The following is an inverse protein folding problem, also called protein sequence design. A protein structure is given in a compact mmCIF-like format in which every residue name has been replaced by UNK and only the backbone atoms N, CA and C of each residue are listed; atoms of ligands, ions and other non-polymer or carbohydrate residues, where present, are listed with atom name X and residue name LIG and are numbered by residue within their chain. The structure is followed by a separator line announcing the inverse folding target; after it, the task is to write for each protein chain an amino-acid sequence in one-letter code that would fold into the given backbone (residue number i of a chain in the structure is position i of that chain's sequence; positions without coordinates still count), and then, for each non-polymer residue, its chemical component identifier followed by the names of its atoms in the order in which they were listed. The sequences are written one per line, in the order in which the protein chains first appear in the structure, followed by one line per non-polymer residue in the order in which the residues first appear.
data_IF_306100654400
#
_entry.id   IF_306100654400
#
_cell.length_a   1.000
_cell.length_b   1.000
_cell.length_c   1.000
_cell.angle_alpha   90.00
_cell.angle_beta   90.00
_cell.angle_gamma   90.00
#
_symmetry.space_group_name_H-M   'P 1'
#
loop_
_entity.id
_entity.type
_entity.pdbx_description
1 polymer ?
#
# COMPACT_ATOMS: atom_id res chain seq x y z
N UNK A 1 61.73 -3.89 33.77
CA UNK A 1 60.17 -3.66 33.84
C UNK A 1 59.52 -3.74 32.60
N UNK A 2 58.81 -4.83 32.64
CA UNK A 2 57.95 -5.61 31.75
C UNK A 2 56.60 -4.67 31.76
N UNK A 3 55.97 -3.96 31.05
CA UNK A 3 54.77 -3.43 30.94
C UNK A 3 53.77 -4.16 30.81
N UNK A 4 52.58 -3.98 31.78
CA UNK A 4 50.96 -4.38 31.74
C UNK A 4 50.67 -5.02 30.49
N UNK A 5 50.41 -6.46 29.34
CA UNK A 5 49.38 -6.46 28.68
C UNK A 5 47.97 -6.09 29.28
N UNK A 6 47.57 -4.92 28.18
CA UNK A 6 46.03 -4.60 28.10
C UNK A 6 44.80 -5.76 27.75
N UNK A 7 44.13 -5.70 28.16
CA UNK A 7 43.37 -6.75 27.89
C UNK A 7 42.75 -6.63 26.54
N UNK A 8 42.35 -7.97 26.00
CA UNK A 8 41.80 -8.00 24.14
C UNK A 8 40.12 -7.27 24.93
N UNK A 9 40.17 -6.20 23.36
CA UNK A 9 38.88 -5.77 23.29
C UNK A 9 37.80 -6.63 23.32
N UNK A 10 36.57 -6.70 23.44
CA UNK A 10 35.53 -7.46 23.01
C UNK A 10 35.12 -7.69 21.43
N UNK A 11 35.05 -8.81 21.20
CA UNK A 11 34.77 -8.86 20.07
C UNK A 11 32.88 -8.54 19.30
N UNK A 12 32.65 -7.59 18.80
CA UNK A 12 31.56 -7.10 18.73
C UNK A 12 30.78 -7.82 17.71
N UNK A 13 31.30 -9.12 17.26
CA UNK A 13 30.56 -10.04 16.02
C UNK A 13 29.68 -11.42 16.86
N UNK A 14 30.38 -11.52 18.36
CA UNK A 14 29.66 -12.48 19.34
C UNK A 14 28.10 -11.89 19.87
N UNK A 15 27.71 -10.58 20.01
CA UNK A 15 26.69 -10.04 20.74
C UNK A 15 25.45 -9.95 19.64
N UNK A 16 25.48 -9.86 18.70
CA UNK A 16 24.22 -10.09 17.31
C UNK A 16 23.95 -11.29 17.57
N UNK A 17 24.93 -12.41 17.54
CA UNK A 17 24.07 -13.85 17.52
C UNK A 17 23.68 -13.97 18.59
N UNK A 18 23.51 -13.59 19.41
CA UNK A 18 22.92 -13.64 20.85
C UNK A 18 21.14 -12.85 20.66
N UNK A 19 21.22 -11.96 20.21
CA UNK A 19 20.27 -11.02 20.33
C UNK A 19 19.23 -11.47 19.17
N UNK A 20 19.47 -12.69 18.27
CA UNK A 20 18.47 -13.59 17.83
C UNK A 20 18.55 -14.89 18.08
N UNK A 21 19.51 -15.41 18.51
CA UNK A 21 19.53 -17.35 19.29
C UNK A 21 18.03 -16.78 20.27
N UNK A 22 16.53 -17.31 19.60
CA UNK A 22 15.27 -17.69 20.50
C UNK A 22 15.76 -18.76 20.94
N UNK A 23 15.56 -18.99 22.43
CA UNK A 23 15.70 -19.99 23.11
C UNK A 23 14.87 -21.42 22.68
N UNK A 24 15.03 -22.35 22.88
CA UNK A 24 14.77 -23.55 22.11
C UNK A 24 13.47 -23.95 22.94
N UNK A 25 12.20 -23.14 22.75
CA UNK A 25 11.18 -22.84 23.43
C UNK A 25 9.99 -23.87 22.16
N UNK A 26 10.53 -24.06 20.86
CA UNK A 26 9.95 -24.54 19.73
C UNK A 26 10.52 -26.36 20.07
N UNK A 27 9.37 -26.92 20.27
CA UNK A 27 9.73 -28.47 19.95
C UNK A 27 10.15 -28.45 18.55
N UNK A 28 10.92 -29.50 18.20
CA UNK A 28 11.88 -29.79 17.41
C UNK A 28 10.68 -29.99 15.59
N UNK A 29 9.51 -30.35 16.11
CA UNK A 29 8.30 -30.46 15.03
C UNK A 29 7.95 -28.77 14.67
N UNK A 30 7.99 -28.60 15.72
CA UNK A 30 7.22 -26.43 15.50
C UNK A 30 8.35 -26.17 14.39
N UNK A 31 9.13 -25.67 14.31
CA UNK A 31 9.37 -25.06 13.32
C UNK A 31 8.84 -25.91 11.82
N UNK A 32 8.58 -27.40 11.35
CA UNK A 32 8.75 -27.94 10.70
C UNK A 32 6.83 -27.91 10.35
N UNK A 33 6.52 -27.57 11.76
CA UNK A 33 4.64 -27.37 11.38
C UNK A 33 4.42 -25.55 11.06
N UNK A 34 5.18 -24.92 11.36
CA UNK A 34 5.47 -23.44 11.18
C UNK A 34 5.78 -23.24 9.83
N UNK A 35 6.82 -24.34 9.53
CA UNK A 35 6.95 -24.16 7.64
C UNK A 35 5.95 -24.66 6.98
N UNK A 36 4.96 -26.14 7.29
CA UNK A 36 4.04 -26.55 7.05
C UNK A 36 2.77 -26.09 6.87
N UNK A 37 3.03 -24.74 8.05
CA UNK A 37 1.61 -24.37 8.20
C UNK A 37 1.67 -22.98 6.87
N UNK A 38 3.00 -22.25 7.35
CA UNK A 38 3.30 -21.31 6.24
C UNK A 38 3.30 -21.74 4.53
N UNK A 39 3.54 -22.98 4.60
CA UNK A 39 4.08 -23.57 3.40
C UNK A 39 3.37 -24.51 3.28
N UNK A 40 2.00 -24.69 3.17
CA UNK A 40 1.43 -26.38 3.16
C UNK A 40 1.71 -27.53 1.83
N UNK A 41 1.41 -26.95 0.55
CA UNK A 41 1.26 -26.96 -0.67
C UNK A 41 2.18 -26.20 -1.91
N UNK A 42 3.53 -26.54 -1.49
CA UNK A 42 4.59 -25.87 -2.33
C UNK A 42 4.26 -24.38 -2.62
N UNK A 43 4.08 -23.92 -2.18
CA UNK A 43 4.77 -21.99 -2.40
C UNK A 43 6.02 -22.06 -2.23
N UNK A 44 6.97 -21.85 -3.69
CA UNK A 44 8.06 -21.85 -3.98
C UNK A 44 8.58 -20.73 -2.48
N UNK A 45 9.06 -21.34 -1.45
CA UNK A 45 9.82 -20.53 -0.78
C UNK A 45 11.06 -19.41 -1.39
N UNK A 46 11.72 -20.59 -2.41
CA UNK A 46 12.99 -20.16 -3.74
C UNK A 46 12.75 -19.13 -4.04
N UNK A 47 11.06 -18.59 -4.46
CA UNK A 47 10.47 -17.28 -5.62
C UNK A 47 10.07 -16.19 -4.47
N UNK A 48 9.47 -16.69 -3.29
CA UNK A 48 9.79 -15.28 -2.09
C UNK A 48 10.49 -14.74 -1.80
N UNK A 49 11.81 -15.86 -1.84
CA UNK A 49 12.92 -15.48 -1.32
C UNK A 49 13.89 -14.52 -2.50
N UNK A 50 13.54 -14.87 -3.89
CA UNK A 50 13.94 -14.31 -4.99
C UNK A 50 13.59 -13.05 -5.07
N UNK A 51 12.23 -13.10 -4.94
CA UNK A 51 11.51 -11.86 -4.92
C UNK A 51 11.90 -10.28 -3.73
N UNK A 52 11.51 -11.37 -2.91
CA UNK A 52 12.23 -10.03 -2.03
C UNK A 52 13.86 -9.73 -1.70
N UNK A 53 14.79 -10.08 -2.57
CA UNK A 53 16.18 -10.03 -2.87
C UNK A 53 15.74 -9.06 -4.21
N UNK A 54 14.72 -9.36 -4.94
CA UNK A 54 14.65 -8.51 -6.28
C UNK A 54 14.21 -7.31 -5.87
N UNK A 55 13.17 -6.66 -4.95
CA UNK A 55 13.21 -5.57 -4.02
C UNK A 55 14.14 -5.30 -3.40
N UNK A 56 14.77 -5.63 -2.75
CA UNK A 56 16.41 -5.30 -2.54
C UNK A 56 17.27 -4.63 -3.91
N UNK A 57 17.08 -5.18 -4.11
CA UNK A 57 18.01 -4.99 -6.25
C UNK A 57 16.91 -3.70 -6.60
N UNK A 58 15.70 -3.59 -6.19
CA UNK A 58 14.78 -2.20 -6.91
C UNK A 58 15.15 -1.33 -5.83
N UNK A 59 15.73 -1.23 -4.74
CA UNK A 59 15.38 -0.38 -3.57
C UNK A 59 16.99 0.35 -3.94
N UNK A 60 17.96 -0.65 -3.54
CA UNK A 60 19.63 -0.30 -3.88
C UNK A 60 20.13 0.56 -5.20
N UNK A 61 19.50 0.21 -6.42
CA UNK A 61 19.45 0.80 -7.87
C UNK A 61 18.78 1.15 -8.42
N UNK A 62 17.82 1.03 -8.29
CA UNK A 62 16.36 1.42 -9.30
C UNK A 62 15.74 3.08 -8.99
N UNK A 63 15.70 2.58 -7.40
CA UNK A 63 14.72 3.79 -6.82
C UNK A 63 15.57 5.16 -6.62
N UNK A 64 16.87 5.27 -6.06
CA UNK A 64 17.98 6.18 -6.28
C UNK A 64 17.69 6.78 -7.87
N UNK A 65 17.76 6.09 -8.91
CA UNK A 65 17.66 7.10 -10.10
C UNK A 65 16.38 7.45 -10.71
N UNK A 66 15.19 6.67 -10.41
CA UNK A 66 13.82 7.31 -11.24
C UNK A 66 13.73 8.25 -10.71
N UNK A 67 13.52 9.15 -9.30
CA UNK A 67 13.55 10.33 -9.62
C UNK A 67 13.58 11.39 -10.58
N UNK A 68 15.16 10.97 -11.10
CA UNK A 68 16.02 11.66 -12.09
C UNK A 68 15.12 12.03 -13.26
N UNK A 69 14.10 10.31 -13.54
CA UNK A 69 13.99 10.43 -14.69
C UNK A 69 12.18 10.70 -15.08
N UNK A 70 11.63 10.68 -13.72
CA UNK A 70 10.11 10.70 -13.88
C UNK A 70 9.85 12.50 -13.13
N UNK A 71 10.61 12.91 -12.61
CA UNK A 71 10.34 14.09 -11.95
C UNK A 71 10.68 15.37 -13.32
N UNK A 72 9.91 15.99 -12.95
CA UNK A 72 9.59 17.21 -14.08
C UNK A 72 11.24 18.26 -13.35
N UNK A 73 11.71 18.84 -14.84
CA UNK A 73 12.94 19.14 -14.80
C UNK A 73 13.31 20.25 -13.64
N UNK A 74 12.23 20.98 -13.50
CA UNK A 74 12.57 21.41 -12.57
C UNK A 74 13.04 21.53 -10.77
N UNK A 75 11.89 19.94 -10.56
CA UNK A 75 11.94 19.12 -9.39
C UNK A 75 12.93 18.43 -9.53
N UNK A 76 13.64 18.07 -10.67
CA UNK A 76 14.64 17.04 -10.84
C UNK A 76 16.13 17.84 -10.66
N UNK A 77 16.41 18.88 -10.90
CA UNK A 77 17.41 19.89 -10.51
C UNK A 77 17.54 19.72 -9.03
N UNK A 78 16.37 20.09 -8.37
CA UNK A 78 16.01 20.44 -6.83
C UNK A 78 16.38 19.05 -6.35
N UNK A 79 16.36 18.01 -6.58
CA UNK A 79 16.40 16.48 -6.06
C UNK A 79 17.99 16.69 -6.28
N UNK A 80 18.22 16.38 -7.59
CA UNK A 80 20.21 16.40 -7.75
C UNK A 80 20.51 17.11 -6.70
N UNK A 81 20.17 18.42 -6.76
CA UNK A 81 21.20 19.58 -5.71
C UNK A 81 21.07 18.56 -4.54
N UNK A 82 19.86 18.28 -3.41
CA UNK A 82 20.27 17.81 -2.26
C UNK A 82 20.38 16.67 -2.27
N UNK A 83 20.64 15.71 -3.33
CA UNK A 83 21.93 14.60 -3.31
C UNK A 83 23.32 14.67 -3.19
N UNK A 84 23.66 15.92 -4.14
CA UNK A 84 24.56 16.33 -4.28
C UNK A 84 25.17 16.87 -2.70
N UNK A 85 25.08 17.77 -2.34
CA UNK A 85 24.53 18.04 -1.14
C UNK A 85 24.87 17.61 0.32
N UNK A 86 24.20 16.34 0.47
CA UNK A 86 24.20 15.81 1.31
C UNK A 86 25.92 14.83 0.77
N UNK A 87 26.22 14.32 -0.66
CA UNK A 87 27.29 14.07 -0.54
C UNK A 87 28.39 14.76 -0.22
N UNK A 88 28.69 16.15 -0.06
CA UNK A 88 29.44 16.89 -0.11
C UNK A 88 29.77 17.40 1.40
N UNK A 89 28.85 17.37 2.25
CA UNK A 89 28.51 16.96 4.02
C UNK A 89 29.21 16.11 4.47
N UNK A 90 28.89 14.54 4.24
CA UNK A 90 29.15 13.54 4.15
C UNK A 90 30.27 13.59 3.67
N UNK A 91 31.80 13.83 3.01
CA UNK A 91 32.82 13.69 2.23
C UNK A 91 33.33 14.48 3.39
N UNK A 92 32.88 16.19 3.59
CA UNK A 92 33.75 17.13 4.52
C UNK A 92 33.41 16.12 6.11
N UNK A 93 32.63 16.06 6.71
CA UNK A 93 32.66 15.27 7.89
C UNK A 93 33.63 14.11 8.19
N UNK A 94 33.45 13.18 6.67
CA UNK A 94 34.87 11.92 7.21
C UNK A 94 36.14 13.06 6.92
N UNK A 95 36.35 13.80 6.35
CA UNK A 95 37.54 14.47 6.45
C UNK A 95 37.81 15.15 7.33
N UNK A 96 36.83 16.00 7.97
CA UNK A 96 36.98 16.47 9.57
C UNK A 96 37.32 15.75 10.42
N UNK A 97 36.79 14.15 10.93
CA UNK A 97 37.38 13.14 11.50
C UNK A 97 38.63 12.53 10.98
N UNK A 98 39.06 12.35 10.23
CA UNK A 98 40.61 12.50 9.68
C UNK A 98 41.20 13.02 10.07
N UNK A 99 41.15 14.44 9.95
CA UNK A 99 41.88 15.41 10.27
C UNK A 99 42.00 15.43 12.09
N UNK A 100 40.64 15.61 12.47
CA UNK A 100 40.81 15.19 14.19
C UNK A 100 41.50 14.34 14.66
N UNK A 101 41.64 12.91 13.98
CA UNK A 101 42.36 11.93 14.00
C UNK A 101 43.62 12.34 14.05
N UNK A 102 44.54 12.73 12.92
CA UNK A 102 45.39 13.50 12.94
C UNK A 102 46.40 14.41 13.54
N UNK A 103 45.29 15.58 13.99
CA UNK A 103 45.61 16.61 15.33
C UNK A 103 45.43 15.92 16.10
N UNK A 104 46.85 15.34 16.90
CA UNK A 104 46.84 14.83 18.11
C UNK A 104 46.73 15.77 19.43
N UNK A 105 46.50 17.13 19.35
CA UNK A 105 46.52 18.09 20.26
C UNK A 105 45.47 19.21 20.34
N UNK A 106 44.79 19.48 20.99
CA UNK A 106 44.11 20.05 21.67
C UNK A 106 43.92 21.58 20.50
N UNK A 107 42.76 21.85 20.27
CA UNK A 107 42.19 22.88 19.82
C UNK A 107 40.43 22.67 19.73
N UNK A 108 40.20 23.56 20.70
CA UNK A 108 38.58 23.77 20.80
C UNK A 108 38.04 25.08 19.48
N UNK A 109 38.25 23.80 18.39
CA UNK A 109 37.87 24.35 17.24
C UNK A 109 35.89 24.22 17.48
N UNK A 110 34.95 25.39 17.13
CA UNK A 110 33.98 25.59 16.39
C UNK A 110 32.90 24.84 16.95
N UNK A 111 32.66 24.52 18.51
CA UNK A 111 31.31 23.76 17.95
C UNK A 111 29.98 23.74 17.36
N UNK A 112 29.92 25.12 17.19
CA UNK A 112 28.57 26.00 16.90
C UNK A 112 28.40 25.63 15.57
N UNK A 113 29.51 25.69 14.43
CA UNK A 113 29.20 25.20 12.95
C UNK A 113 28.92 24.41 12.74
N UNK A 114 29.55 22.84 13.89
CA UNK A 114 29.35 21.34 13.72
C UNK A 114 27.71 21.13 14.15
N UNK A 115 26.89 21.74 14.45
CA UNK A 115 25.73 21.83 14.93
C UNK A 115 24.86 21.98 13.75
N UNK A 116 24.80 23.00 13.27
CA UNK A 116 23.62 23.48 12.27
C UNK A 116 24.21 22.68 10.72
N UNK A 117 25.54 22.11 10.53
CA UNK A 117 25.27 21.58 9.84
C UNK A 117 25.10 19.91 10.03
N UNK A 118 25.08 19.49 11.14
CA UNK A 118 24.53 18.17 11.68
C UNK A 118 23.02 18.00 11.52
N UNK A 119 22.26 19.13 11.86
CA UNK A 119 21.28 19.43 11.23
C UNK A 119 20.87 19.17 10.06
N UNK A 120 21.28 19.72 9.05
CA UNK A 120 21.42 19.99 7.57
C UNK A 120 21.71 18.41 7.29
N UNK A 121 22.59 18.10 7.67
CA UNK A 121 22.64 16.64 6.74
C UNK A 121 21.84 15.03 7.52
N UNK A 122 21.72 15.44 8.52
CA UNK A 122 20.04 14.82 9.37
C UNK A 122 19.02 15.05 8.48
N UNK A 123 18.64 15.95 8.06
CA UNK A 123 17.65 16.41 7.05
C UNK A 123 17.72 15.63 6.23
N UNK A 124 18.78 15.87 5.23
CA UNK A 124 19.18 15.42 4.12
C UNK A 124 18.91 13.88 3.71
N UNK A 125 19.09 13.00 4.95
CA UNK A 125 19.68 11.82 5.17
C UNK A 125 17.83 11.56 5.14
N UNK A 126 17.32 12.00 5.94
CA UNK A 126 15.58 11.79 6.03
C UNK A 126 15.30 11.52 4.98
N UNK A 127 15.28 13.20 4.26
CA UNK A 127 14.91 13.28 2.58
C UNK A 127 15.54 12.08 1.86
N UNK A 128 16.84 11.61 2.03
CA UNK A 128 17.07 10.66 1.02
C UNK A 128 16.25 9.49 1.22
N UNK A 129 16.50 8.73 2.72
CA UNK A 129 15.64 7.49 2.76
C UNK A 129 14.24 7.29 2.35
N UNK A 130 14.08 8.76 2.47
CA UNK A 130 11.83 8.58 2.16
C UNK A 130 11.87 8.81 0.97
N UNK A 131 12.96 9.60 0.30
CA UNK A 131 12.48 9.88 -1.08
C UNK A 131 12.78 8.21 -1.84
N UNK A 132 14.04 7.15 -1.34
CA UNK A 132 14.02 5.64 -1.93
C UNK A 132 12.90 5.06 -1.27
N UNK A 133 12.56 4.73 -0.58
CA UNK A 133 11.49 4.02 -0.13
C UNK A 133 9.90 4.52 -0.84
N UNK A 134 9.41 5.85 -0.88
CA UNK A 134 8.21 6.62 -1.88
C UNK A 134 8.68 5.72 -3.16
N UNK A 135 9.69 6.00 -3.67
CA UNK A 135 10.08 5.45 -5.16
C UNK A 135 9.63 4.09 -5.43
N UNK A 136 10.44 2.91 -4.72
CA UNK A 136 10.31 1.76 -4.29
C UNK A 136 8.16 1.56 -4.09
N UNK A 137 8.18 2.24 -3.15
CA UNK A 137 6.45 2.03 -2.88
C UNK A 137 5.61 2.44 -4.49
N UNK A 138 5.83 3.11 -4.95
CA UNK A 138 5.66 3.63 -6.30
C UNK A 138 5.51 2.31 -7.12
N UNK A 139 6.11 1.70 -7.36
CA UNK A 139 6.60 0.88 -8.02
C UNK A 139 5.97 -0.24 -7.73
N UNK A 140 6.21 -0.90 -6.91
CA UNK A 140 5.36 -1.63 -6.33
C UNK A 140 3.60 -1.34 -6.21
N UNK A 141 2.89 -0.28 -5.87
CA UNK A 141 1.31 -0.15 -6.17
C UNK A 141 1.87 0.37 -8.31
N UNK A 142 2.01 0.52 -8.81
CA UNK A 142 2.13 0.57 -10.04
C UNK A 142 1.91 -1.10 -11.00
N UNK A 143 2.77 -1.74 -10.19
CA UNK A 143 2.47 -3.64 -10.75
C UNK A 143 1.22 -4.08 -10.42
N UNK A 144 0.80 -3.74 -8.71
CA UNK A 144 -0.03 -4.42 -7.72
C UNK A 144 -1.50 -3.79 -8.16
N UNK A 145 -1.94 -2.19 -8.61
CA UNK A 145 -3.18 -1.79 -8.56
C UNK A 145 -3.43 -2.39 -9.92
N UNK A 146 -3.02 -2.33 -11.24
CA UNK A 146 -3.70 -2.67 -12.26
C UNK A 146 -3.42 -4.34 -12.46
N UNK A 147 -2.72 -5.39 -11.86
CA UNK A 147 -2.74 -6.55 -11.93
C UNK A 147 -3.79 -6.64 -10.63
N UNK A 148 -4.41 -6.24 -9.68
CA UNK A 148 -5.53 -6.25 -8.63
C UNK A 148 -6.85 -5.88 -9.23
N UNK A 149 -6.65 -4.46 -10.33
CA UNK A 149 -7.89 -4.42 -11.18
C UNK A 149 -8.31 -5.31 -12.52
N UNK A 150 -7.01 -5.63 -13.09
CA UNK A 150 -7.27 -6.90 -14.47
C UNK A 150 -8.21 -8.03 -13.13
N UNK A 151 -7.42 -9.09 -12.56
CA UNK A 151 -7.98 -9.65 -11.94
C UNK A 151 -9.84 -9.79 -11.36
N UNK A 152 -9.64 -8.39 -10.25
CA UNK A 152 -10.87 -8.20 -10.06
C UNK A 152 -12.07 -7.82 -11.21
N UNK A 153 -12.10 -7.27 -11.98
CA UNK A 153 -13.27 -7.07 -13.11
C UNK A 153 -13.05 -8.34 -13.99
N UNK A 154 -11.65 -8.48 -14.54
CA UNK A 154 -12.16 -9.49 -15.31
C UNK A 154 -12.02 -11.38 -15.33
N UNK A 155 -12.08 -11.12 -14.53
CA UNK A 155 -11.99 -12.51 -13.66
C UNK A 155 -13.35 -12.91 -12.93
N UNK A 156 -13.76 -11.76 -11.56
CA UNK A 156 -14.74 -12.19 -11.00
C UNK A 156 -16.12 -10.87 -11.08
N UNK A 157 -15.72 -9.31 -11.17
CA UNK A 157 -16.69 -9.16 -11.68
C UNK A 157 -17.77 -8.96 -13.10
N UNK A 158 -17.07 -9.37 -14.17
CA UNK A 158 -17.38 -9.21 -15.28
C UNK A 158 -18.08 -11.04 -15.69
N UNK A 159 -17.26 -12.24 -15.21
CA UNK A 159 -17.82 -13.33 -15.64
C UNK A 159 -19.22 -13.62 -14.25
N UNK A 160 -19.16 -13.06 -13.32
CA UNK A 160 -21.12 -12.83 -12.80
C UNK A 160 -21.74 -11.94 -12.94
N UNK A 161 -21.40 -11.06 -13.46
CA UNK A 161 -22.49 -10.42 -14.38
C UNK A 161 -22.91 -10.81 -15.30
N UNK A 162 -22.17 -11.41 -16.04
CA UNK A 162 -22.80 -12.76 -17.39
C UNK A 162 -23.76 -13.46 -16.86
N UNK A 163 -23.17 -14.31 -15.78
CA UNK A 163 -23.75 -15.54 -15.33
C UNK A 163 -25.10 -15.27 -14.92
N UNK A 164 -25.48 -13.85 -14.32
CA UNK A 164 -26.33 -13.16 -13.48
C UNK A 164 -27.25 -12.72 -14.91
N UNK A 165 -26.94 -12.30 -16.00
CA UNK A 165 -27.60 -11.88 -17.18
C UNK A 165 -28.22 -13.33 -17.82
N UNK A 166 -27.78 -13.94 -17.92
CA UNK A 166 -27.87 -15.37 -18.49
C UNK A 166 -28.76 -16.10 -17.43
N UNK A 167 -28.54 -15.95 -16.25
CA UNK A 167 -29.78 -16.86 -15.58
C UNK A 167 -31.22 -16.31 -15.22
N UNK A 168 -31.31 -14.62 -15.52
CA UNK A 168 -32.38 -13.97 -15.56
C UNK A 168 -32.82 -14.34 -16.88
N UNK A 169 -32.49 -13.89 -18.27
CA UNK A 169 -33.02 -14.54 -19.06
C UNK A 169 -33.25 -16.23 -19.27
N UNK A 170 -32.38 -16.61 -18.97
CA UNK A 170 -32.99 -18.44 -19.02
C UNK A 170 -34.42 -18.59 -18.23
N UNK A 171 -34.53 -17.90 -16.87
CA UNK A 171 -35.90 -17.83 -15.47
C UNK A 171 -36.89 -16.89 -16.76
N UNK A 172 -36.91 -16.28 -17.10
CA UNK A 172 -37.71 -15.05 -17.47
C UNK A 172 -38.56 -16.04 -19.28
N UNK A 173 -37.27 -16.69 -19.94
CA UNK A 173 -37.80 -17.95 -21.06
C UNK A 173 -38.92 -18.97 -20.20
N UNK A 174 -38.15 -19.60 -19.33
CA UNK A 174 -39.06 -20.76 -18.49
C UNK A 174 -40.48 -20.12 -18.29
N UNK A 175 -39.92 -19.12 -17.24
CA UNK A 175 -41.58 -18.76 -16.82
C UNK A 175 -43.06 -18.31 -17.57
N UNK A 176 -42.09 -18.04 -18.83
CA UNK A 176 -43.27 -17.55 -20.14
C UNK A 176 -43.90 -19.13 -20.80
N UNK A 177 -42.60 -19.50 -21.06
CA UNK A 177 -43.27 -20.95 -21.32
C UNK A 177 -44.50 -21.91 -20.77
N UNK A 178 -44.02 -21.53 -19.61
CA UNK A 178 -45.05 -22.64 -18.06
C UNK A 178 -46.25 -21.32 -18.06
N UNK A 179 -46.70 -20.17 -18.31
CA UNK A 179 -47.46 -19.16 -18.23
C UNK A 179 -48.43 -19.34 -19.24
N UNK A 180 -47.80 -20.22 -20.26
CA UNK A 180 -48.84 -19.91 -22.30
C UNK A 180 -48.64 -21.24 -22.07
N UNK A 181 -48.98 -22.33 -21.14
CA UNK A 181 -48.89 -23.47 -21.68
C UNK A 181 -50.16 -24.30 -22.18
N UNK A 182 -50.34 -23.92 -23.25
CA UNK A 182 -51.63 -25.12 -23.71
C UNK A 182 -52.02 -23.79 -24.69
N UNK A 183 -51.43 -22.85 -25.34
CA UNK A 183 -51.69 -21.84 -26.43
C UNK A 183 -50.93 -22.74 -27.90
N UNK A 184 -52.02 -22.74 -28.70
CA UNK A 184 -51.54 -23.55 -30.06
C UNK A 184 -50.99 -23.16 -31.04
N UNK A 185 -49.83 -22.12 -30.62
CA UNK A 185 -49.05 -21.75 -31.81
C UNK A 185 -47.44 -21.77 -31.02
N UNK A 186 -46.58 -22.53 -31.50
CA UNK A 186 -45.36 -23.22 -30.72
C UNK A 186 -44.41 -22.08 -31.58
N UNK A 187 -44.70 -21.26 -32.63
CA UNK A 187 -43.87 -20.71 -32.94
C UNK A 187 -44.05 -18.65 -32.17
N UNK A 188 -45.24 -18.67 -31.95
CA UNK A 188 -45.41 -17.63 -31.42
C UNK A 188 -44.99 -17.11 -29.98
N UNK A 189 -45.38 -18.41 -29.25
CA UNK A 189 -44.79 -18.86 -27.92
C UNK A 189 -43.21 -18.43 -27.85
N UNK A 190 -42.84 -19.53 -29.11
CA UNK A 190 -40.97 -19.04 -28.83
C UNK A 190 -40.67 -17.87 -28.75
N UNK A 191 -41.17 -17.22 -29.41
CA UNK A 191 -41.05 -15.90 -29.91
C UNK A 191 -41.10 -14.93 -28.13
N UNK A 192 -42.00 -15.42 -27.63
CA UNK A 192 -42.79 -14.52 -26.69
C UNK A 192 -41.69 -14.68 -25.56
N UNK A 193 -40.89 -15.93 -25.75
CA UNK A 193 -40.34 -16.49 -24.25
C UNK A 193 -38.67 -16.06 -25.05
N UNK A 194 -38.21 -15.49 -25.99
CA UNK A 194 -37.22 -15.17 -26.27
C UNK A 194 -36.75 -13.47 -26.12
N UNK A 195 -38.30 -12.91 -26.60
CA UNK A 195 -38.35 -11.68 -25.92
C UNK A 195 -38.67 -11.06 -24.44
N UNK A 196 -39.11 -12.03 -24.33
CA UNK A 196 -38.83 -11.98 -21.93
C UNK A 196 -37.67 -12.22 -21.64
N UNK A 197 -37.32 -13.15 -22.21
CA UNK A 197 -35.59 -13.67 -21.85
C UNK A 197 -35.04 -12.14 -22.31
N UNK A 198 -34.51 -11.72 -23.50
CA UNK A 198 -34.00 -10.52 -24.07
C UNK A 198 -34.57 -9.28 -23.06
N UNK A 199 -35.29 -9.11 -22.87
CA UNK A 199 -36.12 -8.01 -22.05
C UNK A 199 -35.11 -7.95 -20.15
N UNK A 200 -35.44 -9.67 -19.68
CA UNK A 200 -34.87 -9.76 -18.59
C UNK A 200 -33.62 -9.75 -18.54
N UNK A 201 -33.16 -10.02 -19.53
CA UNK A 201 -31.35 -9.55 -19.66
C UNK A 201 -30.75 -8.42 -19.68
N UNK A 202 -31.44 -7.42 -20.72
CA UNK A 202 -31.40 -6.41 -20.53
C UNK A 202 -31.83 -5.49 -19.19
N UNK A 203 -32.85 -5.63 -18.37
CA UNK A 203 -33.23 -4.94 -17.03
C UNK A 203 -32.17 -5.74 -15.83
N UNK A 204 -31.57 -6.66 -16.50
CA UNK A 204 -30.16 -7.08 -15.33
C UNK A 204 -29.20 -6.93 -15.20
N UNK A 205 -29.33 -6.48 -16.81
CA UNK A 205 -27.47 -5.74 -17.09
C UNK A 205 -27.32 -4.34 -16.52
N UNK A 206 -28.95 -3.72 -16.96
CA UNK A 206 -29.11 -2.26 -16.29
C UNK A 206 -28.94 -1.86 -14.66
N UNK A 207 -29.10 -2.77 -13.88
CA UNK A 207 -29.12 -3.55 -12.67
C UNK A 207 -27.61 -4.36 -11.91
N UNK A 208 -26.65 -2.70 -12.25
CA UNK A 208 -25.01 -3.51 -11.94
C UNK A 208 -25.30 -3.21 -9.96
N UNK A 209 -26.25 -2.84 -8.76
CA UNK A 209 -26.13 -3.13 -7.94
C UNK A 209 -27.15 -4.21 -7.57
N UNK A 210 -28.04 -4.86 -8.33
CA UNK A 210 -28.56 -6.34 -7.90
C UNK A 210 -27.21 -7.29 -8.54
N UNK A 211 -26.49 -6.46 -9.71
CA UNK A 211 -25.59 -7.74 -10.12
C UNK A 211 -24.29 -7.83 -9.25
N UNK A 212 -23.99 -6.47 -8.33
CA UNK A 212 -22.81 -6.05 -7.52
C UNK A 212 -23.16 -7.10 -6.03
N UNK A 213 -24.37 -6.99 -5.88
CA UNK A 213 -24.62 -7.96 -4.37
C UNK A 213 -24.93 -9.53 -5.00
N UNK A 214 -25.45 -9.60 -5.76
CA UNK A 214 -26.20 -10.95 -5.91
C UNK A 214 -23.91 -11.87 -7.04
N UNK A 215 -23.09 -11.43 -6.94
CA UNK A 215 -21.97 -11.79 -7.06
C UNK A 215 -21.34 -11.66 -5.72
N UNK A 216 -21.67 -11.31 -4.28
CA UNK A 216 -20.81 -11.72 -2.90
C UNK A 216 -21.74 -13.52 -2.54
N UNK A 217 -22.76 -13.68 -3.25
CA UNK A 217 -23.78 -14.75 -2.58
C UNK A 217 -23.49 -15.65 -4.01
N UNK A 218 -23.11 -15.49 -5.17
CA UNK A 218 -22.29 -16.65 -5.93
C UNK A 218 -20.76 -16.62 -6.47
N UNK A 219 -20.74 -15.94 -5.17
CA UNK A 219 -18.46 -15.72 -5.25
C UNK A 219 -18.05 -17.20 -4.86
N UNK A 220 -18.61 -18.28 -4.57
CA UNK A 220 -17.64 -18.85 -3.66
C UNK A 220 -16.11 -19.29 -5.01
N UNK A 221 -16.59 -19.84 -5.87
CA UNK A 221 -15.89 -20.28 -7.54
C UNK A 221 -14.95 -19.04 -7.91
N UNK A 222 -15.28 -18.01 -7.85
CA UNK A 222 -14.79 -16.70 -8.72
C UNK A 222 -13.92 -16.31 -7.62
N UNK A 223 -14.04 -16.18 -6.43
CA UNK A 223 -13.21 -15.81 -5.35
C UNK A 223 -12.05 -16.34 -4.41
N UNK A 224 -12.31 -17.89 -4.97
CA UNK A 224 -11.18 -18.71 -4.09
C UNK A 224 -10.12 -18.39 -4.95
N UNK A 225 -9.60 -17.84 -6.14
CA UNK A 225 -8.58 -17.30 -6.89
C UNK A 225 -6.99 -18.29 -6.41
N UNK A 226 -7.37 -19.60 -6.10
CA UNK A 226 -6.23 -20.72 -5.43
C UNK A 226 -5.18 -21.11 -7.10
N UNK A 227 -5.84 -20.92 -7.96
CA UNK A 227 -6.02 -21.56 -9.86
C UNK A 227 -5.68 -19.88 -10.21
N UNK A 228 -5.69 -18.89 -10.07
CA UNK A 228 -5.36 -17.52 -10.32
C UNK A 228 -3.46 -17.51 -10.54
N UNK A 229 -3.33 -17.89 -11.35
CA UNK A 229 -1.34 -17.41 -11.54
C UNK A 229 -1.49 -15.92 -11.41
N UNK A 230 -2.17 -14.86 -11.83
CA UNK A 230 -1.93 -13.39 -11.28
C UNK A 230 -1.87 -13.15 -9.98
N UNK A 231 -3.17 -13.86 -9.24
CA UNK A 231 -3.19 -13.39 -7.93
C UNK A 231 -2.23 -14.16 -7.08
N UNK A 232 -1.86 -15.36 -7.18
CA UNK A 232 -0.95 -15.94 -6.40
C UNK A 232 0.53 -15.30 -6.80
N UNK A 233 0.48 -14.81 -7.79
CA UNK A 233 2.16 -14.29 -7.90
C UNK A 233 2.11 -12.83 -7.48
N UNK A 234 1.09 -12.15 -7.64
CA UNK A 234 0.72 -10.92 -7.07
C UNK A 234 1.04 -10.67 -5.53
N UNK A 235 0.51 -11.67 -5.31
CA UNK A 235 0.48 -12.24 -3.59
C UNK A 235 1.86 -12.45 -2.76
N UNK A 236 2.85 -13.45 -3.89
CA UNK A 236 4.22 -13.34 -3.73
C UNK A 236 4.80 -12.14 -3.75
N UNK A 237 5.03 -10.99 -4.68
CA UNK A 237 5.30 -10.11 -4.87
C UNK A 237 5.41 -8.44 -4.29
N UNK A 238 3.90 -8.90 -3.05
CA UNK A 238 3.27 -8.09 -2.29
C UNK A 238 4.16 -8.40 -1.17
N UNK A 239 3.79 -9.62 -0.79
CA UNK A 239 4.28 -10.13 0.88
C UNK A 239 5.90 -9.91 0.84
N UNK A 240 6.40 -10.10 -0.53
CA UNK A 240 7.93 -10.11 -0.83
C UNK A 240 8.59 -8.29 -0.13
N UNK A 241 7.72 -7.57 -1.25
CA UNK A 241 7.41 -6.33 -1.00
C UNK A 241 7.86 -5.67 0.51
N UNK A 242 6.39 -6.22 1.64
CA UNK A 242 5.93 -5.63 2.96
C UNK A 242 7.38 -6.33 3.46
N UNK A 243 7.83 -7.99 3.26
CA UNK A 243 9.02 -8.41 4.04
C UNK A 243 10.04 -6.96 3.82
N UNK A 244 10.44 -6.83 2.69
CA UNK A 244 11.85 -5.56 2.81
C UNK A 244 11.24 -3.87 2.77
N UNK A 245 9.93 -3.64 3.16
CA UNK A 245 9.30 -2.37 3.98
C UNK A 245 9.40 -2.68 5.43
N UNK A 246 9.07 -3.51 5.95
CA UNK A 246 9.33 -3.78 7.31
C UNK A 246 11.04 -3.53 7.63
N UNK A 247 11.64 -4.79 6.77
CA UNK A 247 13.31 -4.25 7.16
C UNK A 247 13.78 -2.65 6.96
N UNK A 248 13.18 -2.20 6.33
CA UNK A 248 13.28 -0.59 5.81
C UNK A 248 13.19 0.31 6.84
N UNK A 249 11.42 -0.15 7.71
CA UNK A 249 11.13 0.62 8.84
C UNK A 249 11.67 0.32 9.86
N UNK A 250 12.42 -0.82 10.42
CA UNK A 250 13.09 -1.26 11.66
C UNK A 250 14.49 -1.04 11.43
N UNK A 251 15.08 -0.73 10.08
CA UNK A 251 16.78 -0.03 9.84
C UNK A 251 16.47 1.18 10.50
N UNK A 252 15.33 2.29 10.39
CA UNK A 252 14.99 3.42 10.22
C UNK A 252 13.95 4.34 11.42
N UNK A 253 13.78 4.09 12.18
CA UNK A 253 12.65 3.80 12.79
C UNK A 253 12.97 5.09 13.44
N UNK A 254 13.64 6.06 13.33
CA UNK A 254 13.15 7.10 13.63
C UNK A 254 12.70 8.44 12.53
N UNK A 255 13.04 7.81 11.31
CA UNK A 255 12.74 7.91 9.53
C UNK A 255 10.68 7.98 10.09
N UNK A 256 10.81 6.60 9.63
CA UNK A 256 9.30 5.82 9.52
C UNK A 256 8.92 5.55 10.50
N UNK A 257 7.81 6.69 10.75
CA UNK A 257 6.96 6.49 12.30
C UNK A 257 6.49 5.16 12.11
N UNK A 258 6.04 4.78 13.62
CA UNK A 258 5.59 3.28 14.29
C UNK A 258 4.27 3.18 12.99
N UNK A 259 3.40 3.62 12.79
CA UNK A 259 2.09 3.35 11.31
C UNK A 259 2.76 2.82 10.41
N UNK A 260 3.86 3.18 9.95
CA UNK A 260 4.55 2.74 8.75
C UNK A 260 4.76 1.18 9.09
N UNK A 261 5.50 1.00 10.01
CA UNK A 261 5.85 -0.66 10.63
C UNK A 261 4.52 -1.65 10.69
N UNK A 262 3.92 -0.65 11.61
CA UNK A 262 2.45 -1.67 11.39
C UNK A 262 1.71 -1.84 9.98
N UNK A 263 1.47 -1.23 9.16
CA UNK A 263 1.30 -0.98 8.01
C UNK A 263 2.00 -2.19 7.13
N UNK A 264 2.96 -2.20 7.43
CA UNK A 264 4.10 -3.41 6.39
C UNK A 264 3.78 -4.27 7.19
N UNK A 265 3.98 -4.41 9.14
CA UNK A 265 3.83 -6.05 9.35
C UNK A 265 2.43 -6.59 8.97
N UNK A 266 1.03 -5.51 8.86
CA UNK A 266 0.04 -6.48 8.46
C UNK A 266 -0.37 -6.20 7.32
N UNK A 267 0.38 -6.09 6.23
CA UNK A 267 0.39 -6.29 5.20
C UNK A 267 1.07 -7.59 4.62
N UNK A 268 2.19 -7.78 5.54
CA UNK A 268 3.11 -8.92 5.20
C UNK A 268 2.45 -10.58 5.59
N UNK A 269 1.31 -9.99 6.93
CA UNK A 269 0.86 -10.88 7.45
C UNK A 269 -0.17 -11.43 6.63
N UNK A 270 -0.81 -10.58 5.77
CA UNK A 270 -2.04 -10.67 5.04
C UNK A 270 -1.59 -11.65 3.59
N UNK A 271 -0.48 -11.13 2.96
CA UNK A 271 0.10 -11.75 1.94
C UNK A 271 0.58 -12.84 1.85
N UNK A 272 1.46 -13.31 3.71
CA UNK A 272 1.91 -14.55 3.81
C UNK A 272 0.69 -15.74 4.15
N UNK A 273 -1.00 -15.37 4.36
CA UNK A 273 -1.79 -15.67 5.08
C UNK A 273 -2.33 -16.60 3.57
N UNK A 274 -2.56 -15.56 2.40
CA UNK A 274 -2.54 -15.95 1.19
C UNK A 274 -1.53 -16.35 0.14
N UNK A 275 -0.33 -16.67 0.64
CA UNK A 275 0.46 -17.83 -0.06
C UNK A 275 0.37 -18.84 0.66
N UNK A 276 0.14 -19.06 2.03
CA UNK A 276 0.33 -20.25 2.80
C UNK A 276 -1.02 -20.99 2.85
N UNK A 277 -2.61 -20.55 2.71
CA UNK A 277 -3.87 -20.45 2.33
C UNK A 277 -4.40 -20.21 1.06
N UNK A 278 -4.35 -20.72 -0.15
CA UNK A 278 -4.77 -20.42 -1.29
C UNK A 278 -6.26 -21.53 -1.40
N UNK A 279 -6.88 -20.74 -1.59
CA UNK A 279 -8.10 -20.74 -2.15
C UNK A 279 -9.19 -20.61 -0.97
N UNK A 280 -8.79 -19.92 0.07
CA UNK A 280 -10.33 -19.05 0.92
C UNK A 280 -10.86 -18.02 -0.10
N UNK A 281 -11.48 -17.60 -0.21
CA UNK A 281 -12.11 -16.49 -1.30
C UNK A 281 -11.37 -15.34 -1.21
N UNK A 282 -10.85 -15.36 -0.04
CA UNK A 282 -9.68 -14.03 0.49
C UNK A 282 -9.07 -13.34 -0.80
N UNK A 283 -8.16 -14.31 -2.01
CA UNK A 283 -8.12 -14.28 -3.11
C UNK A 283 -8.26 -12.90 -3.83
N UNK A 284 -9.64 -12.92 -4.09
CA UNK A 284 -10.38 -11.88 -4.84
C UNK A 284 -10.54 -10.73 -3.65
N UNK A 285 -10.68 -11.00 -2.50
CA UNK A 285 -10.54 -9.77 -1.39
C UNK A 285 -9.21 -9.16 -1.42
N UNK A 286 -8.00 -9.81 -1.59
CA UNK A 286 -6.61 -9.55 -1.36
C UNK A 286 -6.58 -8.17 -2.48
N UNK A 287 -7.02 -8.98 -3.88
CA UNK A 287 -7.35 -8.32 -5.32
C UNK A 287 -8.01 -6.80 -5.24
N UNK A 288 -9.28 -7.19 -4.17
CA UNK A 288 -9.79 -5.21 -4.40
C UNK A 288 -9.01 -5.03 -3.33
N UNK A 289 -8.13 -5.41 -2.09
CA UNK A 289 -7.29 -4.35 -1.51
C UNK A 289 -6.20 -3.87 -1.85
N UNK A 290 -5.66 -4.56 -2.93
CA UNK A 290 -4.80 -4.59 -3.72
C UNK A 290 -5.00 -3.06 -4.37
N UNK A 291 -6.02 -3.11 -5.28
CA UNK A 291 -7.02 -1.72 -6.20
C UNK A 291 -6.02 -0.59 -5.07
N UNK A 292 -6.45 -0.38 -3.53
CA UNK A 292 -6.79 0.31 -2.94
C UNK A 292 -5.16 1.38 -3.19
N UNK A 293 -4.21 0.65 -3.78
CA UNK A 293 -2.80 1.06 -3.88
C UNK A 293 -2.43 2.17 -5.01
N UNK A 294 -3.66 2.44 -5.72
CA UNK A 294 -4.20 3.08 -7.28
C UNK A 294 -3.82 4.49 -6.80
N UNK A 295 -3.62 5.30 -5.59
CA UNK A 295 -3.35 6.35 -4.94
C UNK A 295 -2.01 6.89 -4.96
N UNK A 296 -1.17 5.40 -4.23
CA UNK A 296 0.21 5.64 -4.01
C UNK A 296 1.05 6.30 -4.79
N UNK A 297 1.37 6.10 -5.76
CA UNK A 297 1.95 6.42 -6.78
C UNK A 297 2.07 7.87 -7.00
N UNK A 298 0.55 8.52 -6.76
CA UNK A 298 0.32 9.49 -6.87
C UNK A 298 0.65 10.75 -5.99
N UNK A 299 0.31 9.66 -4.28
CA UNK A 299 0.56 10.50 -3.37
C UNK A 299 2.11 10.76 -2.99
N UNK A 300 3.01 9.59 -3.61
CA UNK A 300 4.64 10.00 -3.85
C UNK A 300 5.09 10.94 -4.44
N UNK A 301 4.41 11.20 -5.69
CA UNK A 301 4.63 12.14 -6.90
C UNK A 301 4.13 13.42 -6.68
N UNK A 302 3.12 13.39 -5.86
CA UNK A 302 2.78 14.82 -4.62
C UNK A 302 3.60 14.97 -3.49
N UNK A 303 4.02 14.11 -3.26
CA UNK A 303 5.22 14.16 -1.87
C UNK A 303 6.83 14.69 -2.82
N UNK A 304 7.07 13.92 -3.56
CA UNK A 304 8.47 14.57 -4.40
C UNK A 304 8.60 16.36 -5.17
N UNK A 305 6.95 16.49 -5.36
CA UNK A 305 6.93 17.92 -6.02
C UNK A 305 7.10 19.12 -4.73
N UNK A 306 6.33 18.50 -3.77
CA UNK A 306 6.24 19.42 -2.44
C UNK A 306 7.70 19.61 -1.88
N UNK A 307 8.54 18.44 -1.79
CA UNK A 307 9.89 18.39 -1.35
C UNK A 307 10.48 19.25 -2.14
N UNK A 308 10.57 19.21 -3.62
CA UNK A 308 11.16 19.99 -4.62
C UNK A 308 10.54 21.35 -4.52
N UNK A 309 9.54 22.00 -4.12
CA UNK A 309 9.49 23.62 -4.30
C UNK A 309 8.46 23.88 -5.28
N UNK A 310 7.77 22.89 -5.50
CA UNK A 310 6.90 22.80 -6.92
C UNK A 310 5.31 22.49 -6.05
N UNK A 311 5.09 23.01 -5.27
CA UNK A 311 3.93 23.15 -4.62
C UNK A 311 2.56 24.21 -5.38
N UNK A 312 3.49 25.16 -5.59
CA UNK A 312 2.44 26.32 -6.45
C UNK A 312 2.10 26.08 -7.79
N UNK A 313 2.58 25.04 -8.65
CA UNK A 313 2.87 24.70 -9.87
C UNK A 313 1.66 23.93 -10.74
N UNK A 314 1.35 24.46 -11.77
CA UNK A 314 -0.37 23.72 -12.24
C UNK A 314 0.06 22.02 -11.79
N UNK A 315 1.10 21.43 -12.31
CA UNK A 315 1.19 19.75 -11.96
C UNK A 315 1.10 19.79 -10.76
N UNK A 316 1.50 20.25 -9.74
CA UNK A 316 1.18 19.75 -8.18
C UNK A 316 -0.33 19.68 -7.95
N UNK A 317 -1.08 21.32 -8.60
CA UNK A 317 -2.15 21.25 -8.35
C UNK A 317 -3.10 19.90 -9.11
N UNK A 318 -2.71 19.54 -10.10
CA UNK A 318 -3.42 18.25 -10.55
C UNK A 318 -3.12 16.97 -10.17
N UNK A 319 -2.07 16.93 -9.58
CA UNK A 319 -1.58 15.66 -8.98
C UNK A 319 -2.20 15.43 -7.20
N UNK A 320 -2.54 16.45 -6.75
CA UNK A 320 -2.83 16.87 -5.71
C UNK A 320 -4.29 16.34 -5.68
N UNK A 321 -4.95 17.20 -6.38
CA UNK A 321 -6.48 16.74 -6.59
C UNK A 321 -6.76 15.40 -7.20
N UNK A 322 -6.11 14.47 -7.90
CA UNK A 322 -6.04 13.56 -8.64
C UNK A 322 -5.99 12.21 -7.19
N UNK A 323 -4.51 12.72 -6.40
CA UNK A 323 -4.53 11.98 -5.20
C UNK A 323 -5.66 12.30 -3.97
N UNK A 324 -6.19 13.30 -3.84
CA UNK A 324 -7.07 13.16 -3.15
C UNK A 324 -8.25 12.77 -3.10
N UNK A 325 -8.48 12.67 -4.77
CA UNK A 325 -9.95 11.87 -5.59
C UNK A 325 -9.88 10.21 -5.14
N UNK A 326 -8.88 9.84 -5.45
CA UNK A 326 -8.29 8.36 -5.18
C UNK A 326 -8.11 7.64 -3.54
N UNK A 327 -7.51 8.60 -3.24
CA UNK A 327 -7.64 9.02 -1.73
C UNK A 327 -8.86 8.34 -1.29
N UNK A 328 -9.86 9.46 -1.40
CA UNK A 328 -11.16 9.37 -0.86
C UNK A 328 -11.92 8.24 -1.34
N UNK A 329 -12.31 8.73 -2.93
CA UNK A 329 -13.13 7.07 -3.25
C UNK A 329 -12.74 5.98 -2.71
N UNK A 330 -11.28 5.66 -3.24
CA UNK A 330 -10.70 4.61 -3.21
C UNK A 330 -10.81 4.01 -2.26
N UNK A 331 -9.62 4.35 -0.90
CA UNK A 331 -9.16 3.94 -0.04
C UNK A 331 -10.32 4.18 1.11
N UNK A 332 -11.10 5.30 0.71
CA UNK A 332 -12.15 5.71 2.26
C UNK A 332 -13.83 5.46 1.81
N UNK A 333 -13.69 5.32 0.61
CA UNK A 333 -15.46 4.54 0.63
C UNK A 333 -15.12 3.17 -0.82
N UNK A 334 -14.80 3.04 -1.56
CA UNK A 334 -15.05 1.58 -2.56
C UNK A 334 -14.31 0.59 -1.34
N UNK A 335 -12.65 0.50 -0.82
CA UNK A 335 -12.29 -0.65 0.26
C UNK A 335 -13.19 -0.91 1.11
N UNK A 336 -13.76 0.49 1.64
CA UNK A 336 -14.54 -0.04 2.92
C UNK A 336 -15.90 -0.24 2.50
N UNK A 337 -16.55 -0.29 1.86
CA UNK A 337 -18.24 -0.36 1.81
C UNK A 337 -18.08 -1.56 0.47
N UNK A 338 -17.54 -1.60 -0.50
CA UNK A 338 -17.20 -2.33 -1.43
C UNK A 338 -16.73 -3.44 -1.24
N UNK A 339 -16.00 -3.68 -0.02
CA UNK A 339 -15.40 -4.60 0.02
C UNK A 339 -14.90 -5.12 1.78
N UNK A 340 -14.98 -4.53 2.62
CA UNK A 340 -14.85 -4.69 3.99
C UNK A 340 -16.45 -5.37 3.95
N UNK A 341 -17.66 -4.54 4.19
CA UNK A 341 -18.95 -4.42 4.45
C UNK A 341 -19.49 -6.05 3.97
N UNK A 342 -19.55 -6.44 2.96
CA UNK A 342 -19.74 -7.74 2.28
C UNK A 342 -19.47 -8.76 3.31
N UNK A 343 -18.01 -8.67 3.19
CA UNK A 343 -17.02 -9.30 4.25
C UNK A 343 -17.69 -9.81 5.93
N UNK A 344 -17.81 -8.67 5.81
CA UNK A 344 -18.52 -8.72 7.20
C UNK A 344 -19.53 -8.69 7.22
N UNK A 345 -20.19 -8.50 6.72
CA UNK A 345 -21.97 -9.35 6.38
C UNK A 345 -21.96 -10.70 6.14
N UNK A 346 -20.97 -11.06 5.62
CA UNK A 346 -21.18 -12.98 5.18
C UNK A 346 -20.74 -13.30 6.34
N UNK A 347 -19.71 -12.85 7.22
CA UNK A 347 -19.40 -13.25 8.57
C UNK A 347 -20.34 -13.25 9.65
N UNK A 348 -21.15 -12.14 9.43
CA UNK A 348 -21.89 -12.17 11.07
C UNK A 348 -23.16 -13.07 10.64
N UNK A 349 -24.08 -12.63 9.40
CA UNK A 349 -24.96 -13.43 9.10
C UNK A 349 -25.18 -14.08 8.06
N UNK A 350 -24.16 -14.72 7.38
CA UNK A 350 -24.32 -15.76 6.24
C UNK A 350 -23.32 -16.68 6.83
N UNK A 351 -23.63 -17.05 8.28
CA UNK A 351 -22.30 -17.97 8.86
C UNK A 351 -22.03 -19.67 8.04
N UNK A 352 -23.09 -19.75 7.21
CA UNK A 352 -23.41 -20.86 6.28
C UNK A 352 -22.79 -20.81 5.45
N UNK A 353 -22.69 -19.77 4.31
CA UNK A 353 -21.66 -19.84 3.31
C UNK A 353 -19.90 -20.07 3.22
N UNK A 354 -19.67 -20.61 4.44
CA UNK A 354 -18.30 -20.75 5.08
C UNK A 354 -18.33 -22.03 5.23
N UNK A 355 -19.53 -22.67 4.80
CA UNK A 355 -19.53 -24.68 4.66
C UNK A 355 -18.99 -25.02 6.22
N UNK A 356 -19.87 -26.06 6.49
CA UNK A 356 -19.46 -27.01 7.52
C UNK A 356 -18.52 -27.97 7.09
N UNK A 357 -17.73 -27.73 5.48
CA UNK A 357 -16.92 -28.90 5.07
C UNK A 357 -15.80 -27.94 4.57
N UNK A 358 -15.90 -26.96 4.35
CA UNK A 358 -14.61 -25.68 4.60
C UNK A 358 -13.95 -25.54 6.17
N UNK A 359 -12.82 -26.89 6.42
CA UNK A 359 -11.97 -26.08 7.47
C UNK A 359 -10.98 -25.00 7.28
N UNK A 360 -11.80 -23.55 6.72
CA UNK A 360 -11.15 -22.26 7.61
C UNK A 360 -11.20 -22.36 9.23
N UNK A 361 -9.74 -22.83 9.68
CA UNK A 361 -9.68 -22.65 11.15
C UNK A 361 -10.37 -21.23 11.23
N UNK A 362 -10.88 -21.04 13.15
CA UNK A 362 -11.35 -19.61 13.51
C UNK A 362 -10.23 -19.11 13.65
N UNK A 363 -9.13 -19.30 13.98
CA UNK A 363 -8.23 -18.59 13.81
C UNK A 363 -7.77 -17.69 12.25
N UNK A 364 -7.88 -18.24 11.38
CA UNK A 364 -8.23 -17.18 10.26
C UNK A 364 -9.21 -16.66 10.12
N UNK A 365 -10.19 -16.85 10.48
CA UNK A 365 -11.35 -15.79 10.39
C UNK A 365 -11.42 -14.82 11.19
N UNK A 366 -10.40 -14.63 12.32
CA UNK A 366 -9.92 -14.15 13.55
C UNK A 366 -8.86 -13.05 12.40
N UNK A 367 -7.95 -13.16 12.11
CA UNK A 367 -6.88 -12.84 11.24
C UNK A 367 -7.25 -11.90 10.34
N UNK A 368 -8.38 -12.27 9.35
CA UNK A 368 -9.03 -11.95 8.49
C UNK A 368 -9.87 -10.55 9.01
N UNK A 369 -10.50 -10.69 10.10
CA UNK A 369 -11.38 -9.94 10.57
C UNK A 369 -10.22 -8.73 11.20
N UNK A 370 -8.87 -8.59 11.77
CA UNK A 370 -8.23 -7.89 12.22
C UNK A 370 -7.10 -7.18 10.75
N UNK A 371 -7.01 -8.14 9.86
CA UNK A 371 -6.31 -7.13 8.61
C UNK A 371 -7.54 -6.28 8.37
N UNK A 372 -8.65 -6.71 7.48
CA UNK A 372 -9.62 -5.66 7.32
C UNK A 372 -9.86 -4.79 8.40
N UNK A 373 -10.14 -4.57 9.59
CA UNK A 373 -10.29 -4.08 10.18
C UNK A 373 -9.03 -2.51 10.42
N UNK A 374 -8.08 -3.54 10.83
CA UNK A 374 -6.62 -2.97 11.12
C UNK A 374 -6.60 -1.67 9.83
N UNK A 375 -6.60 -2.56 8.37
CA UNK A 375 -6.65 -1.65 6.93
C UNK A 375 -7.52 -0.23 7.15
N UNK A 376 -8.13 -0.77 7.71
CA UNK A 376 -9.39 0.40 7.45
C UNK A 376 -9.49 1.66 8.84
N UNK A 377 -8.96 1.06 9.40
CA UNK A 377 -8.47 2.16 10.21
C UNK A 377 -7.69 2.43 10.03
N UNK A 378 -6.15 1.98 9.69
CA UNK A 378 -4.99 2.76 8.80
C UNK A 378 -5.44 3.85 8.08
N UNK A 379 -6.05 3.21 7.02
CA UNK A 379 -6.77 4.08 6.17
C UNK A 379 -7.01 5.54 6.59
N UNK A 380 -8.27 5.46 7.26
CA UNK A 380 -9.18 6.34 7.70
C UNK A 380 -7.71 7.31 8.76
N UNK A 381 -6.57 6.94 9.58
CA UNK A 381 -5.77 7.46 10.27
C UNK A 381 -4.57 8.38 8.75
N UNK A 382 -4.49 7.79 8.32
CA UNK A 382 -3.44 8.51 6.72
C UNK A 382 -4.28 9.52 6.37
N UNK A 383 -5.58 9.51 5.99
CA UNK A 383 -6.73 10.26 5.44
C UNK A 383 -6.97 11.84 6.43
N UNK A 384 -6.97 11.39 7.54
CA UNK A 384 -7.29 12.42 8.49
C UNK A 384 -5.66 12.92 8.80
N UNK A 385 -4.80 12.23 8.90
CA UNK A 385 -3.05 13.36 8.65
C UNK A 385 -3.54 13.89 7.07
N UNK A 386 -3.69 13.31 6.29
CA UNK A 386 -4.22 14.16 4.84
C UNK A 386 -4.19 15.45 4.85
N UNK A 387 -5.43 15.19 5.93
CA UNK A 387 -7.07 16.37 5.51
C UNK A 387 -6.39 17.44 6.62
N UNK A 388 -5.75 16.83 7.26
CA UNK A 388 -5.28 17.54 8.44
C UNK A 388 -3.99 18.70 7.90
N UNK A 389 -3.24 17.87 7.03
CA UNK A 389 -2.00 19.10 6.60
C UNK A 389 -2.63 19.88 5.55
N UNK A 390 -3.69 19.41 4.82
CA UNK A 390 -4.32 20.75 3.64
C UNK A 390 -4.85 21.91 4.93
N UNK A 391 -5.84 21.33 5.72
CA UNK A 391 -6.02 22.46 6.48
C UNK A 391 -4.99 23.38 7.05
N UNK A 392 -3.68 23.03 7.06
CA UNK A 392 -3.14 23.25 7.79
C UNK A 392 -2.68 24.33 6.88
N UNK A 393 -2.08 24.31 5.46
CA UNK A 393 -1.85 24.94 4.55
C UNK A 393 -2.26 26.16 4.58
N UNK A 394 -4.18 25.82 4.31
CA UNK A 394 -5.08 26.96 4.02
C UNK A 394 -4.96 28.03 5.22
N UNK A 395 -4.81 27.86 6.79
CA UNK A 395 -4.90 28.31 7.70
C UNK A 395 -3.29 29.63 7.49
N UNK A 396 -2.58 28.79 7.34
CA UNK A 396 -1.11 29.81 6.91
C UNK A 396 -1.34 30.44 6.00
N UNK A 397 -1.66 30.12 4.53
CA UNK A 397 -2.00 31.03 3.79
C UNK A 397 -2.84 32.17 4.07
N UNK A 398 -4.02 31.86 4.79
CA UNK A 398 -4.91 32.95 5.74
C UNK A 398 -4.05 33.91 6.42
N UNK A 399 -2.94 33.49 7.49
CA UNK A 399 -2.09 34.04 8.29
C UNK A 399 -1.24 35.05 7.42
N UNK A 400 -0.63 34.88 6.46
CA UNK A 400 0.16 35.45 5.86
C UNK A 400 -0.54 36.45 4.64
N UNK A 401 -1.76 35.99 4.35
CA UNK A 401 -3.01 37.74 3.57
C UNK A 401 -2.83 37.99 4.73
N UNK A 402 -3.56 37.97 5.58
CA UNK A 402 -3.90 38.87 7.17
C UNK A 402 -2.71 40.16 7.53
N UNK A 403 -1.57 39.36 7.66
CA UNK A 403 -0.19 39.72 7.62
C UNK A 403 0.17 40.90 6.46
N UNK A 404 -0.16 40.50 5.47
CA UNK A 404 0.61 41.64 4.75
C UNK A 404 -0.65 42.67 4.65
N UNK A 405 -1.97 42.54 4.51
CA UNK A 405 -3.15 43.73 4.62
C UNK A 405 -2.67 44.50 5.86
N UNK A 406 -2.92 43.87 6.90
CA UNK A 406 -1.91 44.89 7.97
C UNK A 406 -0.32 45.13 7.83
N UNK A 407 0.13 45.03 7.46
CA UNK A 407 1.18 45.90 6.89
C UNK A 407 1.55 46.87 6.39
N UNK A 408 0.13 46.92 5.21
CA UNK A 408 0.10 47.90 4.17
C UNK A 408 -0.94 49.01 4.59
N UNK A 409 -1.72 49.32 5.74
CA UNK A 409 -2.89 50.17 6.33
C UNK A 409 -1.78 51.26 7.07
N UNK A 410 -0.52 50.66 7.78
CA UNK A 410 -0.14 52.12 8.74
C UNK A 410 0.87 52.68 7.42
N UNK A 411 1.20 52.79 5.89
CA UNK A 411 1.32 53.54 5.19
C UNK A 411 0.28 54.21 4.54
N UNK A 412 -1.24 53.33 4.50
CA UNK A 412 -2.19 54.37 4.51
C UNK A 412 -3.03 55.08 4.79
N UNK A 413 -2.57 55.04 7.17
CA UNK A 413 -2.77 56.03 7.46
C UNK A 413 -1.84 57.33 7.62
N UNK A 414 -0.40 56.99 7.12
CA UNK A 414 0.20 58.24 6.90
C UNK A 414 0.11 58.82 5.41
N UNK A 415 -0.55 57.96 4.76
CA UNK A 415 -1.26 59.21 3.38
C UNK A 415 -2.21 59.58 3.37
N UNK A 416 -3.28 59.55 4.95
CA UNK A 416 -4.11 60.22 5.11
C UNK A 416 -3.96 61.19 6.32
N UNK A 417 -2.94 61.52 6.84
CA UNK A 417 -2.32 62.75 7.76
C UNK A 417 -2.01 64.09 7.38
N UNK A 418 -1.52 64.28 5.82
CA UNK A 418 -1.23 64.88 4.90
C UNK A 418 -2.66 65.47 4.38
#
# INVERSE_FOLDING_TARGET
MAAPLLPPLPSWSASLGAAFSFPALLPEDAAEKLLAVLCPHSPSAALFLALTLFWFAVHAFVSPCLPSLLLPPAARRQHAQKLARLKQLEADLRQSARDAQNASTAACVDRFCAQDVGEELASLRVYRVSADANTTASLHALYLAPAALFHAVGRVILPVAHGLVAQAAAEAFSAFLLAHKGDGDRAALQTGAEDAAREAALQQERNIWSTYLAHWDRAPDYWDGANDALVIFSAYVMSSYFLWDSFECLRNLKVHRRAFLLHAVISLLGGTIQIAAPGIKLSGFCSLFAISEISTPFLHFRWFLLQNGQAERRLFRFVNALTVCLFISVRLFVVPFLVFAPYWLDLCVYRQHLGADANISSLRKVFMMMLTVGWTLLNYFWGYLFFRSLCRKRRRAGQAAQGAEKAEDPRRKAAKAD
#
